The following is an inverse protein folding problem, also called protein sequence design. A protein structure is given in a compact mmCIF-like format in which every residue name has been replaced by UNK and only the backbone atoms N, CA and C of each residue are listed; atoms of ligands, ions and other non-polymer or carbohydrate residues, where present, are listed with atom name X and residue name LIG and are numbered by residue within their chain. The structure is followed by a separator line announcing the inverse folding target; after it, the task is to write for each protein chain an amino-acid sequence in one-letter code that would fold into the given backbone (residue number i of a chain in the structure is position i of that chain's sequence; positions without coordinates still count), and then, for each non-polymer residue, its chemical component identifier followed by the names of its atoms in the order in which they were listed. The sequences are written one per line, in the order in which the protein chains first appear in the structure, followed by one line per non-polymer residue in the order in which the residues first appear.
data_IF_939953084775
#
_entry.id   IF_939953084775
#
_cell.length_a   1.000
_cell.length_b   1.000
_cell.length_c   1.000
_cell.angle_alpha   90.00
_cell.angle_beta   90.00
_cell.angle_gamma   90.00
#
_symmetry.space_group_name_H-M   'P 1'
#
loop_
_entity.id
_entity.type
_entity.pdbx_description
1 polymer ?
#
# COMPACT_ATOMS: atom_id res chain seq x y z
N UNK A 1 -18.14 16.33 -26.72
CA UNK A 1 -16.25 16.52 -26.70
C UNK A 1 -16.22 15.61 -25.38
N UNK A 2 -15.39 14.20 -25.98
CA UNK A 2 -15.38 12.78 -24.97
C UNK A 2 -14.03 13.35 -23.98
N UNK A 3 -14.74 13.59 -22.99
CA UNK A 3 -13.51 13.49 -21.42
C UNK A 3 -13.25 12.04 -21.74
N UNK A 4 -12.51 11.27 -21.77
CA UNK A 4 -11.88 9.94 -21.86
C UNK A 4 -11.52 10.41 -19.77
N UNK A 5 -12.13 9.58 -19.38
CA UNK A 5 -11.68 8.95 -18.21
C UNK A 5 -10.70 7.94 -18.48
N UNK A 6 -9.41 8.76 -17.48
CA UNK A 6 -8.32 7.68 -17.13
C UNK A 6 -8.46 7.09 -16.11
N UNK A 7 -9.14 6.14 -16.73
CA UNK A 7 -9.33 4.94 -15.64
C UNK A 7 -7.62 4.16 -15.42
N UNK A 8 -7.03 4.24 -15.07
CA UNK A 8 -5.53 3.60 -14.64
C UNK A 8 -5.80 3.45 -13.21
N UNK A 9 -6.06 2.06 -12.75
CA UNK A 9 -5.51 1.42 -11.72
C UNK A 9 -3.89 0.63 -12.17
N UNK A 10 -3.59 1.50 -12.48
CA UNK A 10 -2.38 0.61 -13.60
C UNK A 10 -0.57 0.65 -12.73
N UNK A 11 -0.44 0.78 -11.62
CA UNK A 11 0.74 0.98 -11.31
C UNK A 11 1.36 -0.64 -11.20
N UNK A 12 0.08 -1.20 -10.34
CA UNK A 12 1.13 -2.74 -10.20
C UNK A 12 0.93 -3.69 -11.43
N UNK A 13 -0.09 -3.43 -11.79
CA UNK A 13 -0.27 -4.25 -13.64
C UNK A 13 0.45 -3.77 -14.06
N UNK A 14 1.50 -2.89 -14.48
CA UNK A 14 2.82 -2.55 -14.94
C UNK A 14 3.95 -3.50 -14.15
N UNK A 15 4.30 -3.98 -13.14
CA UNK A 15 5.01 -4.52 -12.96
C UNK A 15 5.15 -6.09 -13.37
N UNK A 16 3.33 -6.16 -13.38
CA UNK A 16 2.65 -7.89 -14.03
C UNK A 16 2.86 -7.86 -14.86
N UNK A 17 3.56 -6.56 -15.89
CA UNK A 17 3.26 -6.89 -17.05
C UNK A 17 4.90 -6.96 -17.74
N UNK A 18 5.57 -7.30 -17.12
CA UNK A 18 6.66 -8.50 -17.46
C UNK A 18 8.17 -7.94 -18.15
N UNK A 19 8.00 -6.31 -17.73
CA UNK A 19 9.60 -5.66 -17.49
C UNK A 19 10.29 -5.87 -16.47
N UNK A 20 11.68 -6.18 -16.42
CA UNK A 20 12.55 -6.26 -15.45
C UNK A 20 12.60 -4.37 -14.60
N UNK A 21 12.46 -5.15 -13.19
CA UNK A 21 12.59 -3.49 -12.70
C UNK A 21 13.25 -3.66 -11.47
N UNK A 22 13.86 -2.45 -10.77
CA UNK A 22 14.91 -3.09 -9.61
C UNK A 22 13.88 -3.06 -8.66
N UNK A 23 13.81 -3.09 -6.75
CA UNK A 23 13.04 -3.67 -5.79
C UNK A 23 12.84 -2.42 -5.59
N UNK A 24 13.54 -1.22 -5.74
CA UNK A 24 13.79 0.18 -4.93
C UNK A 24 12.61 0.74 -5.98
N UNK A 25 13.05 0.49 -7.61
CA UNK A 25 11.64 1.25 -8.37
C UNK A 25 10.46 0.77 -8.08
N UNK A 26 10.45 -0.25 -8.16
CA UNK A 26 9.31 -1.54 -7.69
C UNK A 26 8.36 -1.20 -6.44
N UNK A 27 8.85 -0.85 -5.34
CA UNK A 27 8.93 -0.27 -3.90
C UNK A 27 8.61 1.54 -4.18
N UNK A 28 9.20 2.40 -4.82
CA UNK A 28 9.14 3.87 -4.96
C UNK A 28 8.75 4.33 -5.53
N UNK A 29 8.04 3.71 -6.74
CA UNK A 29 7.14 4.36 -8.15
C UNK A 29 5.96 3.75 -8.50
N UNK A 30 5.77 2.25 -7.90
CA UNK A 30 4.41 1.69 -8.60
C UNK A 30 3.71 1.03 -6.80
N UNK A 31 4.63 1.10 -5.54
CA UNK A 31 3.90 0.62 -4.58
C UNK A 31 3.29 1.72 -3.66
N UNK A 32 2.34 1.66 -3.21
CA UNK A 32 1.71 2.38 -1.69
C UNK A 32 2.24 2.19 -0.53
N UNK A 33 2.96 2.80 -0.11
CA UNK A 33 3.77 1.86 1.58
C UNK A 33 2.79 2.85 2.71
N UNK A 34 2.39 4.31 2.62
CA UNK A 34 1.97 5.39 3.29
C UNK A 34 0.36 4.61 4.15
N UNK A 35 -0.39 4.92 3.30
CA UNK A 35 -1.70 4.67 3.40
C UNK A 35 -1.84 3.39 4.66
N UNK A 36 -2.81 3.39 5.09
CA UNK A 36 -3.36 2.21 6.11
C UNK A 36 -3.01 0.93 5.44
N UNK A 37 -2.66 -0.20 5.80
CA UNK A 37 -2.53 -1.49 5.29
C UNK A 37 -3.94 -2.00 5.36
N UNK A 38 -4.21 -2.64 4.38
CA UNK A 38 -5.50 -3.35 4.35
C UNK A 38 -5.21 -4.75 4.68
N UNK A 39 -6.46 -5.41 5.40
CA UNK A 39 -6.69 -6.55 5.75
C UNK A 39 -6.04 -7.79 5.27
N UNK A 40 -6.05 -7.92 3.70
CA UNK A 40 -5.78 -8.90 3.19
C UNK A 40 -3.53 -8.82 3.55
N UNK A 41 -3.39 -8.01 3.22
CA UNK A 41 -1.70 -7.53 3.34
C UNK A 41 -1.67 -8.02 5.29
N UNK A 42 -2.37 -7.37 5.96
CA UNK A 42 -1.95 -7.88 7.73
C UNK A 42 -2.26 -9.58 7.72
N UNK A 43 -3.51 -10.44 6.91
CA UNK A 43 -2.88 -11.76 7.34
C UNK A 43 -2.31 -12.29 6.65
N UNK A 44 -1.35 -11.74 4.96
CA UNK A 44 -0.03 -12.30 4.86
C UNK A 44 0.93 -12.03 5.72
N UNK A 45 1.18 -11.01 6.30
CA UNK A 45 1.86 -10.54 7.90
C UNK A 45 1.99 -11.89 8.36
N UNK A 46 1.04 -11.72 9.11
CA UNK A 46 0.53 -13.04 10.19
C UNK A 46 1.10 -14.18 9.62
N UNK A 47 0.71 -14.52 8.37
CA UNK A 47 1.41 -15.95 8.10
C UNK A 47 2.99 -15.98 7.55
N UNK A 48 3.90 -14.93 7.78
CA UNK A 48 4.77 -14.44 7.44
C UNK A 48 5.67 -14.55 8.96
N UNK A 49 5.01 -14.42 10.05
CA UNK A 49 5.68 -14.03 11.27
C UNK A 49 5.92 -15.24 11.96
N UNK A 50 7.58 -15.76 12.65
CA UNK A 50 7.98 -16.95 12.88
C UNK A 50 7.49 -16.70 14.68
N UNK A 51 6.95 -16.03 15.19
CA UNK A 51 6.28 -16.28 16.68
C UNK A 51 5.12 -16.13 16.68
N UNK A 52 4.29 -17.54 17.40
CA UNK A 52 3.29 -17.62 17.12
C UNK A 52 2.58 -16.18 18.49
N UNK A 53 2.69 -15.59 18.81
CA UNK A 53 2.09 -14.41 19.68
C UNK A 53 1.66 -13.42 18.75
N UNK A 54 2.52 -12.61 18.08
CA UNK A 54 2.80 -11.66 17.25
C UNK A 54 1.75 -12.48 15.65
N UNK A 55 1.44 -13.49 15.65
CA UNK A 55 0.50 -13.84 14.30
C UNK A 55 -0.86 -13.73 15.02
N UNK A 56 -0.56 -14.24 16.34
CA UNK A 56 -2.20 -14.08 17.06
C UNK A 56 -2.87 -13.06 17.33
N UNK A 57 -2.02 -11.88 17.65
CA UNK A 57 -2.19 -10.26 17.29
C UNK A 57 -2.88 -10.11 16.18
N UNK A 58 -1.62 -10.25 15.26
CA UNK A 58 -2.70 -10.29 13.55
C UNK A 58 -3.46 -10.70 12.91
N UNK A 59 -3.79 -11.50 13.59
CA UNK A 59 -5.03 -12.79 12.79
C UNK A 59 -6.17 -12.38 13.91
N UNK A 60 -5.78 -11.95 14.80
CA UNK A 60 -7.21 -11.21 15.69
C UNK A 60 -7.47 -9.59 15.46
N UNK A 61 -6.91 -9.00 14.77
CA UNK A 61 -7.30 -7.60 13.98
C UNK A 61 -8.08 -8.07 12.56
N UNK A 62 -7.73 -9.13 11.60
CA UNK A 62 -8.41 -9.73 10.46
C UNK A 62 -9.58 -10.26 10.87
N UNK A 63 -9.30 -10.65 12.09
CA UNK A 63 -10.92 -11.75 12.18
C UNK A 63 -12.42 -10.69 12.44
N UNK A 64 -13.45 -11.30 12.17
CA UNK A 64 -14.98 -10.48 11.72
C UNK A 64 -15.04 -9.64 13.26
N UNK A 65 -14.40 -10.55 14.49
CA UNK A 65 -14.89 -9.70 16.05
C UNK A 65 -13.64 -8.79 15.84
N UNK A 66 -12.52 -8.57 15.52
CA UNK A 66 -11.55 -7.90 15.55
C UNK A 66 -12.09 -6.65 14.47
N UNK A 67 -12.89 -6.28 13.85
CA UNK A 67 -12.96 -5.00 12.99
C UNK A 67 -13.02 -3.75 13.78
N UNK A 68 -13.13 -3.61 14.86
CA UNK A 68 -13.05 -2.70 15.60
C UNK A 68 -11.91 -2.32 16.20
N UNK A 69 -11.00 -3.20 16.41
CA UNK A 69 -9.68 -2.74 17.10
C UNK A 69 -8.86 -2.51 15.60
N UNK A 70 -9.16 -2.92 14.55
CA UNK A 70 -8.38 -2.81 13.39
C UNK A 70 -8.73 -1.22 13.20
N UNK A 71 -9.73 -0.71 13.23
CA UNK A 71 -10.27 0.45 13.01
C UNK A 71 -9.89 1.38 13.78
N UNK A 72 -9.65 1.06 15.26
CA UNK A 72 -9.39 2.04 15.84
C UNK A 72 -7.37 1.96 16.22
N UNK A 73 -6.84 0.99 15.81
CA UNK A 73 -5.15 0.56 15.56
C UNK A 73 -4.71 1.44 14.26
N UNK A 74 -5.11 0.73 13.42
CA UNK A 74 -4.60 1.26 11.82
C UNK A 74 -5.26 2.03 11.48
N UNK A 75 -6.53 2.23 11.34
CA UNK A 75 -7.20 3.21 10.77
C UNK A 75 -7.20 4.78 11.04
N UNK A 76 -7.64 4.88 12.44
CA UNK A 76 -7.44 5.78 13.65
C UNK A 76 -6.02 6.56 13.87
N UNK A 77 -4.90 4.90 13.94
CA UNK A 77 -4.25 5.64 14.31
C UNK A 77 -2.57 5.46 12.63
N UNK A 78 -3.33 5.86 12.35
CA UNK A 78 -2.82 5.83 10.85
C UNK A 78 -1.30 5.25 10.02
N UNK A 79 -1.31 4.26 11.20
CA UNK A 79 -0.19 3.26 10.91
C UNK A 79 -0.02 2.79 9.75
N UNK A 80 1.18 2.94 8.91
CA UNK A 80 1.43 2.03 7.58
C UNK A 80 2.03 0.85 7.82
N UNK A 81 3.04 0.45 6.41
CA UNK A 81 3.32 -0.62 6.52
C UNK A 81 5.02 -0.45 7.15
N UNK A 82 5.45 -0.01 7.51
CA UNK A 82 6.84 0.38 8.58
C UNK A 82 6.53 0.21 9.71
N UNK A 83 5.67 0.98 10.35
CA UNK A 83 5.12 0.71 11.66
C UNK A 83 5.11 -0.62 12.01
N UNK A 84 4.15 -1.14 11.08
CA UNK A 84 3.51 -2.48 11.79
C UNK A 84 4.81 -3.87 12.15
N UNK A 85 5.82 -3.60 10.56
CA UNK A 85 6.98 -3.89 10.88
C UNK A 85 8.23 -4.13 11.99
N UNK A 86 7.69 -2.56 12.57
CA UNK A 86 8.57 -2.30 13.24
C UNK A 86 7.93 -3.19 14.89
N UNK A 87 6.70 -2.76 14.39
CA UNK A 87 5.66 -3.94 15.86
C UNK A 87 5.91 -5.15 16.07
N UNK A 88 5.74 -5.45 15.15
CA UNK A 88 6.16 -7.37 14.62
C UNK A 88 7.42 -7.46 13.70
N UNK A 89 8.49 -7.77 15.05
CA UNK A 89 10.17 -7.87 14.05
C UNK A 89 10.10 -9.60 13.74
N UNK A 90 9.33 -10.39 14.11
CA UNK A 90 9.12 -11.64 13.85
C UNK A 90 8.59 -11.99 12.10
N UNK A 91 7.87 -11.00 12.23
CA UNK A 91 7.20 -10.85 10.40
C UNK A 91 8.15 -10.60 9.32
N UNK A 92 8.38 -11.52 8.69
CA UNK A 92 9.55 -11.67 7.53
C UNK A 92 9.09 -11.96 5.80
N UNK A 93 7.99 -11.29 5.46
CA UNK A 93 7.17 -11.34 4.25
C UNK A 93 8.30 -11.49 2.84
N UNK A 94 8.26 -12.33 2.11
CA UNK A 94 9.07 -12.25 0.73
C UNK A 94 8.93 -11.23 0.47
N UNK A 95 9.49 -10.12 -0.44
CA UNK A 95 9.57 -9.18 -1.15
C UNK A 95 8.24 -9.00 -2.46
N UNK A 96 8.33 -10.24 -3.02
CA UNK A 96 7.22 -11.02 -4.09
C UNK A 96 5.94 -10.71 -3.66
N UNK A 97 6.17 -11.18 -2.67
CA UNK A 97 4.43 -11.45 -1.79
C UNK A 97 3.87 -10.36 -1.41
N UNK A 98 4.72 -9.50 -0.76
CA UNK A 98 4.46 -7.87 -0.57
C UNK A 98 4.26 -7.27 -1.48
N UNK A 99 4.52 -7.32 -2.68
CA UNK A 99 4.60 -5.78 -4.09
C UNK A 99 3.11 -6.70 -4.60
N UNK A 100 2.74 -8.26 -4.18
CA UNK A 100 1.38 -8.68 -4.92
C UNK A 100 0.16 -8.19 -3.97
N UNK A 101 0.38 -7.62 -2.37
CA UNK A 101 -0.91 -7.45 -1.74
C UNK A 101 -1.05 -5.63 -1.44
N UNK A 102 0.24 -4.91 -1.54
CA UNK A 102 0.61 -3.37 -2.02
C UNK A 102 -0.61 -2.98 -2.57
N UNK A 103 -1.27 -1.69 -2.20
CA UNK A 103 -1.81 -1.24 -3.26
C UNK A 103 -0.94 -0.26 -4.12
N UNK A 104 -1.80 -0.10 -5.68
CA UNK A 104 -0.79 0.67 -6.54
C UNK A 104 -0.95 2.25 -6.16
N UNK A 105 0.24 2.62 -6.32
CA UNK A 105 0.63 4.00 -6.24
C UNK A 105 -0.43 4.65 -7.03
N UNK A 106 -1.47 5.46 -6.78
CA UNK A 106 -2.35 6.49 -7.32
C UNK A 106 -1.77 7.99 -7.53
N UNK A 107 -1.56 8.36 -8.89
CA UNK A 107 -1.51 9.79 -9.05
C UNK A 107 -2.05 10.74 -7.90
N UNK A 108 -1.24 12.03 -8.16
CA UNK A 108 -1.97 12.80 -7.19
C UNK A 108 -2.39 13.97 -8.13
N UNK A 109 -3.72 13.89 -8.21
CA UNK A 109 -4.20 15.71 -8.92
C UNK A 109 -4.17 16.93 -8.53
N UNK A 110 -3.78 17.67 -9.34
CA UNK A 110 -3.21 19.11 -8.97
C UNK A 110 -4.28 20.52 -9.64
N UNK A 111 -5.23 20.80 -8.88
CA UNK A 111 -5.19 22.32 -10.30
C UNK A 111 -4.32 22.64 -10.64
N UNK A 112 -4.51 23.10 -11.51
CA UNK A 112 -3.82 24.74 -12.03
C UNK A 112 -4.51 25.46 -11.50
N UNK A 113 -3.59 26.51 -10.91
CA UNK A 113 -3.17 27.44 -10.53
C UNK A 113 -2.83 28.60 -10.78
N UNK A 114 -1.75 28.68 -12.51
CA UNK A 114 -1.38 29.70 -13.12
C UNK A 114 -2.30 29.78 -14.38
N UNK A 115 -2.13 30.99 -14.82
CA UNK A 115 -2.72 31.50 -15.98
C UNK A 115 -1.81 30.89 -16.99
N UNK A 116 -2.20 30.34 -18.34
CA UNK A 116 -1.44 30.15 -19.42
C UNK A 116 -0.65 31.75 -20.10
N UNK A 117 -1.85 32.62 -19.64
CA UNK A 117 -1.01 33.87 -20.58
C UNK A 117 -0.02 34.69 -20.03
N UNK A 118 0.15 34.20 -19.07
CA UNK A 118 0.99 35.19 -17.45
C UNK A 118 2.14 34.10 -17.78
N UNK A 119 1.79 32.89 -17.51
CA UNK A 119 3.01 31.61 -17.79
C UNK A 119 3.06 30.83 -18.88
N UNK A 120 3.24 31.31 -20.02
CA UNK A 120 3.19 30.58 -21.39
C UNK A 120 4.28 29.02 -21.19
N UNK A 121 5.55 29.10 -20.22
CA UNK A 121 6.30 28.31 -20.39
C UNK A 121 6.93 27.80 -19.27
N UNK A 122 6.33 28.32 -18.02
CA UNK A 122 7.12 27.64 -16.46
C UNK A 122 5.81 26.66 -16.77
#
# INVERSE_FOLDING_TARGET
DGRRVFAASASINAIKAGRPLSVAEALGKHCDLTSPPKKSLLRLLAESCGDPAEKDRLLAMVCTAGKATYKKQVVEGELNLLDILEEFPSCKPGVEDLIEFLPALAPREYSVSSAAEVHANE
#
